data_IF_180940443255
#
_entry.id   IF_180940443255
#
_cell.length_a   1.000
_cell.length_b   1.000
_cell.length_c   1.000
_cell.angle_alpha   90.00
_cell.angle_beta   90.00
_cell.angle_gamma   90.00
#
_symmetry.space_group_name_H-M   'P 1'
#
loop_
_entity.id
_entity.type
_entity.pdbx_description
1 polymer ?
#
# COMPACT_ATOMS: atom_id res chain seq x y z
N UNK A 1 18.88 -12.23 6.45
CA UNK A 1 17.20 -12.34 6.97
C UNK A 1 16.21 -11.35 6.92
N UNK A 2 16.93 -10.55 7.67
CA UNK A 2 16.26 -9.05 7.95
C UNK A 2 15.63 -8.66 6.32
N UNK A 3 16.68 -8.59 5.69
CA UNK A 3 16.50 -7.90 4.00
C UNK A 3 15.07 -9.04 2.75
N UNK A 4 14.39 -10.16 3.41
CA UNK A 4 13.82 -11.22 3.36
C UNK A 4 12.45 -10.48 3.64
N UNK A 5 12.28 -10.27 4.57
CA UNK A 5 11.30 -10.10 5.46
C UNK A 5 10.88 -7.97 4.99
N UNK A 6 12.09 -7.24 4.93
CA UNK A 6 12.03 -6.19 4.09
C UNK A 6 11.51 -6.53 2.82
N UNK A 7 11.96 -7.48 2.09
CA UNK A 7 11.63 -7.66 0.47
C UNK A 7 10.31 -7.87 0.45
N UNK A 8 9.39 -9.29 1.63
CA UNK A 8 8.26 -9.51 1.43
C UNK A 8 7.39 -8.47 1.76
N UNK A 9 7.91 -7.43 2.53
CA UNK A 9 6.56 -6.26 3.06
C UNK A 9 6.72 -5.39 1.58
N UNK A 10 7.18 -5.95 0.64
CA UNK A 10 7.42 -4.95 -0.61
C UNK A 10 7.06 -5.96 -1.95
N UNK A 11 6.29 -6.99 -1.62
CA UNK A 11 5.87 -7.59 -2.18
C UNK A 11 3.86 -7.42 -2.49
N UNK A 12 3.25 -7.48 -3.52
CA UNK A 12 2.04 -7.72 -2.84
C UNK A 12 1.24 -8.55 -3.08
N UNK A 13 0.09 -9.17 -2.16
CA UNK A 13 -0.61 -9.88 -2.55
C UNK A 13 -1.09 -10.75 -3.51
N UNK A 14 -0.94 -12.19 -3.64
CA UNK A 14 -1.95 -12.96 -5.19
C UNK A 14 -2.78 -13.57 -4.63
N UNK A 15 -3.61 -13.94 -5.53
CA UNK A 15 -4.32 -15.31 -5.29
C UNK A 15 -3.31 -16.91 -5.85
N UNK A 16 -3.69 -17.58 -5.11
CA UNK A 16 -2.99 -19.35 -5.21
C UNK A 16 -4.76 -19.43 -5.10
N UNK A 17 -4.73 -20.30 -6.40
CA UNK A 17 -5.90 -21.26 -6.74
C UNK A 17 -5.45 -22.85 -6.44
N UNK A 18 -6.10 -23.22 -5.44
CA UNK A 18 -5.84 -24.80 -5.13
C UNK A 18 -6.75 -25.66 -5.93
N UNK A 19 -6.95 -27.31 -5.61
CA UNK A 19 -8.22 -27.57 -5.89
C UNK A 19 -9.03 -27.61 -5.31
N UNK A 20 -9.60 -27.18 -3.92
CA UNK A 20 -10.54 -27.47 -3.17
C UNK A 20 -10.86 -26.08 -2.47
N UNK A 21 -9.72 -25.24 -2.85
CA UNK A 21 -9.97 -24.08 -2.02
C UNK A 21 -8.61 -22.85 -2.60
N UNK A 22 -8.81 -21.69 -1.88
CA UNK A 22 -7.98 -20.95 -2.68
C UNK A 22 -6.99 -20.39 -1.61
N UNK A 23 -6.13 -19.60 -1.30
CA UNK A 23 -4.88 -18.47 -0.87
C UNK A 23 -4.70 -17.88 -1.16
N UNK A 24 -4.50 -16.64 -0.40
CA UNK A 24 -3.51 -15.25 -0.90
C UNK A 24 -2.31 -15.69 -0.32
N UNK A 25 -1.65 -15.40 -1.30
CA UNK A 25 0.02 -15.52 -0.93
C UNK A 25 0.79 -13.98 -1.46
N UNK A 26 2.27 -14.39 -1.04
CA UNK A 26 3.03 -13.46 -1.22
C UNK A 26 4.31 -13.63 -0.47
N UNK A 27 5.63 -14.02 -1.90
CA UNK A 27 6.78 -14.55 -1.60
C UNK A 27 7.54 -13.29 -2.10
N UNK A 28 8.86 -13.67 -1.46
CA UNK A 28 9.96 -12.33 -1.52
C UNK A 28 11.33 -13.67 -1.63
N UNK A 29 12.02 -13.40 -2.99
CA UNK A 29 12.89 -15.01 -3.25
C UNK A 29 13.97 -14.46 -3.74
N UNK A 30 15.37 -14.97 -3.60
CA UNK A 30 16.72 -14.31 -3.25
C UNK A 30 17.82 -15.56 -3.77
N UNK A 31 19.18 -15.29 -3.84
CA UNK A 31 19.77 -16.08 -3.74
C UNK A 31 20.40 -16.89 -2.59
N UNK A 32 20.08 -16.12 -1.94
CA UNK A 32 20.29 -16.55 -0.51
C UNK A 32 19.33 -17.32 0.60
N UNK A 33 18.02 -17.39 0.30
CA UNK A 33 16.26 -17.42 0.70
C UNK A 33 15.80 -17.00 0.51
N UNK A 34 14.83 -17.75 0.95
CA UNK A 34 13.29 -16.83 0.75
C UNK A 34 12.36 -16.57 1.92
N UNK A 35 11.56 -15.31 1.74
CA UNK A 35 10.20 -15.69 2.83
C UNK A 35 9.06 -15.55 1.62
N UNK A 36 8.46 -16.31 2.58
CA UNK A 36 6.77 -16.69 2.24
C UNK A 36 5.88 -16.27 3.06
N UNK A 37 4.62 -15.65 2.61
CA UNK A 37 3.49 -15.55 4.01
C UNK A 37 2.01 -15.96 3.32
N UNK A 38 1.31 -16.65 4.02
CA UNK A 38 0.05 -17.07 2.53
C UNK A 38 -1.41 -16.77 4.06
N UNK A 39 -2.16 -16.66 3.63
CA UNK A 39 -3.45 -16.71 4.12
C UNK A 39 -4.43 -17.30 3.68
N UNK A 40 -5.58 -17.90 4.31
CA UNK A 40 -7.26 -18.27 4.37
C UNK A 40 -7.86 -17.34 4.25
N UNK A 41 -7.49 -16.43 4.51
CA UNK A 41 -8.40 -15.55 5.41
C UNK A 41 -8.82 -15.46 6.37
N UNK A 42 -8.36 -16.66 7.19
CA UNK A 42 -8.76 -16.63 8.77
C UNK A 42 -7.67 -16.42 9.68
N UNK A 43 -6.35 -17.34 9.14
CA UNK A 43 -5.45 -17.39 9.39
C UNK A 43 -3.80 -17.01 8.46
N UNK A 44 -2.77 -16.74 9.38
CA UNK A 44 -1.62 -16.66 8.36
C UNK A 44 -0.52 -17.45 8.75
N UNK A 45 0.13 -18.00 8.09
CA UNK A 45 1.22 -18.47 8.07
C UNK A 45 2.72 -18.08 7.60
N UNK A 46 3.54 -18.26 7.90
CA UNK A 46 4.98 -17.93 7.61
C UNK A 46 6.14 -18.81 7.40
N UNK A 47 6.81 -18.68 6.24
CA UNK A 47 7.96 -19.66 6.13
C UNK A 47 9.34 -18.31 5.90
N UNK A 48 10.53 -19.18 6.35
CA UNK A 48 11.30 -18.10 6.02
C UNK A 48 12.38 -18.99 6.31
N UNK A 49 13.36 -19.21 4.72
CA UNK A 49 14.49 -20.44 4.44
C UNK A 49 15.43 -20.28 3.77
N UNK A 50 16.65 -20.66 4.47
CA UNK A 50 17.75 -20.07 3.88
C UNK A 50 18.51 -21.03 2.89
N UNK A 51 19.60 -20.77 2.43
CA UNK A 51 20.36 -21.88 1.52
C UNK A 51 20.70 -22.80 1.66
N UNK A 52 21.06 -23.26 3.23
CA UNK A 52 21.25 -24.46 3.96
C UNK A 52 19.66 -25.59 4.19
N UNK A 53 18.36 -24.63 4.51
CA UNK A 53 17.79 -25.37 4.44
C UNK A 53 17.07 -25.37 3.33
N UNK A 54 17.33 -24.90 2.17
CA UNK A 54 16.94 -25.04 0.85
C UNK A 54 17.46 -26.72 0.41
N UNK A 55 19.13 -26.32 0.41
CA UNK A 55 20.03 -27.92 0.46
C UNK A 55 20.08 -28.96 0.80
N UNK A 56 19.32 -29.33 1.80
CA UNK A 56 18.86 -30.35 3.08
C UNK A 56 17.68 -30.61 2.05
N UNK A 57 16.41 -29.88 1.99
CA UNK A 57 14.87 -30.22 1.60
C UNK A 57 14.97 -30.73 0.38
N UNK A 58 15.53 -30.11 -0.54
CA UNK A 58 16.03 -30.47 -2.09
C UNK A 58 16.32 -31.65 -2.16
N UNK A 59 17.88 -32.09 -1.36
CA UNK A 59 18.16 -33.70 -1.22
C UNK A 59 17.36 -34.48 -1.09
N UNK A 60 16.38 -33.88 0.07
CA UNK A 60 15.00 -35.57 0.68
C UNK A 60 14.23 -35.39 -0.16
N UNK A 61 13.73 -34.30 -0.82
CA UNK A 61 12.20 -34.35 -1.88
C UNK A 61 12.85 -34.96 -3.35
N UNK A 62 14.29 -34.59 -3.50
CA UNK A 62 14.46 -34.57 -5.06
C UNK A 62 16.11 -35.18 -5.00
N UNK A 63 15.97 -36.90 -4.46
CA UNK A 63 16.73 -37.67 -4.13
C UNK A 63 18.05 -38.13 -5.25
N UNK A 64 17.86 -37.30 -6.82
CA UNK A 64 18.44 -37.30 -7.41
C UNK A 64 18.92 -36.40 -8.55
N UNK A 65 18.52 -35.04 -8.02
CA UNK A 65 18.56 -34.08 -8.54
C UNK A 65 20.11 -33.07 -7.56
N UNK A 66 20.83 -33.22 -8.54
CA UNK A 66 22.18 -32.18 -7.95
C UNK A 66 22.61 -30.83 -8.66
N UNK A 67 21.80 -29.80 -7.83
CA UNK A 67 21.83 -28.27 -8.01
C UNK A 67 22.45 -27.45 -7.00
N UNK A 68 22.78 -26.63 -7.19
CA UNK A 68 23.53 -25.48 -6.18
C UNK A 68 21.76 -24.69 -5.36
N UNK A 69 21.83 -24.26 -4.17
CA UNK A 69 20.74 -23.70 -3.64
C UNK A 69 20.20 -22.54 -4.57
N UNK A 70 21.68 -21.69 -5.34
CA UNK A 70 21.10 -20.34 -5.65
C UNK A 70 20.28 -20.82 -7.14
N UNK A 71 20.23 -22.02 -7.87
CA UNK A 71 19.44 -22.32 -8.89
C UNK A 71 18.29 -23.53 -8.48
N UNK A 72 17.83 -23.72 -7.30
CA UNK A 72 16.88 -24.50 -6.84
C UNK A 72 16.26 -22.69 -6.69
N UNK A 73 16.43 -21.94 -6.19
CA UNK A 73 15.76 -20.60 -5.21
C UNK A 73 15.28 -19.92 -6.78
N UNK A 74 16.54 -19.80 -7.94
CA UNK A 74 15.41 -19.26 -9.15
C UNK A 74 14.46 -20.34 -9.76
N UNK A 75 14.59 -20.91 -10.08
CA UNK A 75 13.25 -22.31 -10.43
C UNK A 75 12.46 -22.15 -9.49
N UNK A 76 12.19 -21.86 -8.02
CA UNK A 76 10.89 -21.50 -6.82
C UNK A 76 10.55 -20.51 -7.66
N UNK A 77 11.58 -19.01 -7.62
CA UNK A 77 10.83 -17.67 -8.10
C UNK A 77 10.25 -18.03 -9.63
N UNK A 78 10.56 -18.89 -10.27
CA UNK A 78 10.30 -19.01 -11.99
C UNK A 78 8.51 -19.61 -12.05
N UNK A 79 8.86 -20.71 -10.67
CA UNK A 79 7.50 -21.23 -10.34
C UNK A 79 6.34 -20.32 -9.92
N UNK A 80 6.62 -19.66 -8.82
CA UNK A 80 6.08 -18.55 -7.83
C UNK A 80 5.72 -17.38 -8.72
N UNK A 81 6.45 -17.06 -9.30
CA UNK A 81 6.01 -15.72 -10.35
C UNK A 81 5.17 -15.44 -11.22
N UNK A 82 4.37 -16.23 -12.19
CA UNK A 82 3.11 -16.96 -12.37
C UNK A 82 1.96 -16.53 -11.94
N UNK A 83 1.77 -17.45 -10.75
CA UNK A 83 1.08 -17.11 -10.02
C UNK A 83 1.08 -15.37 -9.21
N UNK A 84 2.17 -15.53 -8.75
CA UNK A 84 2.18 -14.38 -7.77
C UNK A 84 1.71 -12.51 -8.97
N UNK A 85 1.26 -13.07 -9.95
CA UNK A 85 0.84 -11.91 -11.19
C UNK A 85 -0.34 -12.40 -11.86
N UNK A 86 -1.15 -13.61 -11.03
CA UNK A 86 -2.82 -13.76 -11.19
C UNK A 86 -2.52 -14.04 -13.07
N UNK A 87 -1.51 -14.58 -13.86
CA UNK A 87 -1.49 -14.92 -14.81
C UNK A 87 -1.85 -16.62 -14.51
N UNK A 88 -2.05 -17.49 -15.58
CA UNK A 88 -2.79 -18.64 -16.13
C UNK A 88 -1.68 -19.42 -15.52
N UNK A 89 -1.91 -20.20 -14.32
CA UNK A 89 -0.57 -21.61 -14.25
C UNK A 89 -0.15 -22.29 -15.13
N UNK A 90 1.10 -22.19 -15.79
CA UNK A 90 1.67 -23.28 -16.85
C UNK A 90 1.17 -24.53 -16.62
N UNK A 91 0.10 -25.16 -17.33
CA UNK A 91 -0.46 -26.76 -16.88
C UNK A 91 0.52 -27.71 -16.27
N UNK A 92 1.96 -27.90 -16.04
CA UNK A 92 2.82 -28.28 -15.77
C UNK A 92 2.87 -28.28 -13.87
N UNK A 93 2.30 -27.33 -13.44
CA UNK A 93 2.55 -26.73 -12.23
C UNK A 93 1.40 -27.16 -11.41
N UNK A 94 1.36 -28.48 -9.75
CA UNK A 94 0.08 -28.54 -8.92
C UNK A 94 0.54 -28.34 -7.96
N UNK A 95 -0.58 -27.53 -7.27
CA UNK A 95 -0.09 -27.31 -5.92
C UNK A 95 -1.37 -27.63 -5.19
N UNK A 96 -1.17 -28.09 -3.96
CA UNK A 96 -1.70 -28.87 -3.04
C UNK A 96 -1.68 -28.39 -1.18
N UNK A 97 -2.47 -28.72 -0.72
CA UNK A 97 -2.29 -27.61 0.58
C UNK A 97 -2.54 -28.96 1.35
N UNK A 98 -1.86 -29.05 2.62
CA UNK A 98 -2.46 -29.54 3.71
C UNK A 98 -1.91 -28.99 5.13
N UNK A 99 -2.98 -29.16 5.62
CA UNK A 99 -2.95 -28.39 7.56
C UNK A 99 -1.90 -29.75 8.87
N UNK A 100 -1.45 -29.75 9.04
CA UNK A 100 -0.91 -30.80 10.32
C UNK A 100 -0.89 -29.62 11.53
N UNK A 101 -1.90 -29.59 12.48
CA UNK A 101 -2.38 -28.84 13.03
C UNK A 101 -2.02 -27.62 13.32
N UNK A 102 -1.58 -26.91 13.78
CA UNK A 102 -1.46 -25.52 13.34
C UNK A 102 -0.73 -25.25 12.23
N UNK A 103 0.30 -25.88 11.88
CA UNK A 103 1.18 -25.45 10.43
C UNK A 103 -0.27 -26.04 8.74
N UNK A 104 0.82 -25.14 8.35
CA UNK A 104 -0.14 -25.25 7.03
C UNK A 104 1.40 -26.17 5.56
N UNK A 105 1.40 -26.83 5.03
CA UNK A 105 2.45 -27.56 4.11
C UNK A 105 2.00 -27.11 2.90
N UNK A 106 2.31 -26.45 2.15
CA UNK A 106 1.89 -25.76 0.95
C UNK A 106 2.72 -27.02 -0.13
N UNK A 107 2.71 -27.95 -0.74
CA UNK A 107 3.11 -28.58 -2.04
C UNK A 107 3.11 -28.17 -3.39
N UNK A 108 4.04 -28.38 -4.05
CA UNK A 108 4.51 -27.79 -5.10
C UNK A 108 4.96 -29.05 -6.01
N UNK A 109 4.42 -29.61 -6.90
CA UNK A 109 5.08 -30.66 -7.87
C UNK A 109 5.55 -30.01 -9.27
N UNK A 110 6.37 -29.80 -9.76
CA UNK A 110 6.24 -29.44 -11.45
C UNK A 110 7.30 -30.07 -11.89
N UNK A 111 8.02 -29.83 -12.84
CA UNK A 111 8.77 -30.41 -14.18
C UNK A 111 9.90 -29.51 -13.80
N UNK A 112 11.02 -29.64 -13.93
CA UNK A 112 12.50 -28.92 -13.99
C UNK A 112 13.33 -29.64 -14.83
N UNK A 113 13.51 -28.96 -16.29
CA UNK A 113 14.46 -29.80 -17.22
C UNK A 113 13.94 -31.31 -17.68
N UNK A 114 12.42 -31.41 -17.73
CA UNK A 114 11.96 -32.92 -18.11
C UNK A 114 11.63 -33.79 -16.87
N UNK A 115 12.81 -33.31 -15.48
CA UNK A 115 12.39 -34.11 -14.52
C UNK A 115 11.31 -33.27 -13.36
N UNK A 116 10.29 -34.88 -12.77
CA UNK A 116 9.68 -34.22 -11.61
C UNK A 116 10.46 -33.62 -10.58
N UNK A 117 10.11 -32.34 -10.49
CA UNK A 117 10.29 -31.45 -8.95
C UNK A 117 9.49 -31.23 -8.00
N UNK A 118 9.56 -31.48 -7.19
CA UNK A 118 9.20 -31.51 -5.72
C UNK A 118 9.42 -30.75 -4.72
N UNK A 119 8.50 -29.78 -4.40
CA UNK A 119 9.18 -28.67 -2.87
C UNK A 119 7.95 -28.97 -1.80
N UNK A 120 8.20 -28.90 -0.80
CA UNK A 120 7.04 -28.72 0.08
C UNK A 120 7.72 -27.19 0.95
N UNK A 121 6.65 -26.35 1.47
CA UNK A 121 6.68 -25.20 2.02
C UNK A 121 6.00 -25.65 3.44
N UNK A 122 6.50 -25.57 4.10
CA UNK A 122 6.40 -25.77 5.70
C UNK A 122 6.40 -24.35 6.29
N UNK A 123 4.68 -23.76 6.44
CA UNK A 123 4.55 -22.64 7.16
C UNK A 123 3.82 -22.75 8.24
N UNK A 124 4.32 -22.37 9.71
CA UNK A 124 3.66 -21.80 10.79
C UNK A 124 3.19 -21.10 10.61
N UNK A 125 2.14 -20.74 12.02
CA UNK A 125 1.36 -19.46 12.25
C UNK A 125 2.72 -18.03 12.07
N UNK A 126 1.90 -17.26 11.82
CA UNK A 126 2.67 -16.16 11.80
C UNK A 126 2.58 -15.23 12.92
N UNK A 127 4.00 -14.56 13.33
CA UNK A 127 3.45 -13.35 14.47
C UNK A 127 2.47 -12.79 14.42
N UNK A 128 2.13 -11.55 15.51
CA UNK A 128 1.24 -10.82 15.64
C UNK A 128 1.90 -9.80 14.82
N UNK A 129 3.50 -9.57 14.67
CA UNK A 129 3.99 -8.40 14.05
C UNK A 129 4.06 -8.55 12.58
N UNK A 130 4.33 -9.45 12.06
CA UNK A 130 4.20 -10.18 10.94
C UNK A 130 2.48 -9.67 9.95
N UNK A 131 1.01 -10.16 11.39
CA UNK A 131 0.10 -10.00 10.60
C UNK A 131 0.05 -8.10 10.79
N UNK A 132 0.12 -7.61 11.79
CA UNK A 132 0.44 -6.50 11.63
C UNK A 132 0.94 -5.86 10.66
N UNK A 133 1.88 -5.90 10.16
CA UNK A 133 2.80 -5.02 9.80
C UNK A 133 2.46 -5.59 7.89
N UNK A 134 2.17 -6.88 7.72
CA UNK A 134 1.16 -7.12 6.14
C UNK A 134 0.01 -7.23 5.83
N UNK A 135 -0.82 -7.02 7.11
CA UNK A 135 -2.06 -7.13 6.89
C UNK A 135 -2.76 -5.79 7.29
N UNK A 136 -2.37 -5.87 8.82
CA UNK A 136 -3.69 -4.87 9.77
C UNK A 136 -3.25 -3.04 9.31
N UNK A 137 -1.82 -2.68 9.27
CA UNK A 137 -1.70 -1.54 9.76
C UNK A 137 -1.73 -1.36 7.63
N UNK A 138 -1.56 -1.80 6.68
CA UNK A 138 -1.79 -1.65 5.23
C UNK A 138 -2.94 -1.13 4.91
N UNK A 139 -3.92 -2.42 5.71
CA UNK A 139 -5.77 -2.24 5.43
C UNK A 139 -6.02 -1.08 5.93
N UNK A 140 -5.91 -0.51 7.18
CA UNK A 140 -6.10 0.53 7.69
C UNK A 140 -5.86 2.40 7.35
N UNK A 141 -4.28 2.17 6.81
CA UNK A 141 -4.03 3.24 5.61
C UNK A 141 -4.88 3.12 4.43
N UNK A 142 -4.57 2.02 3.91
CA UNK A 142 -6.10 2.01 2.35
C UNK A 142 -7.36 2.55 2.71
N UNK A 143 -7.86 2.36 3.91
CA UNK A 143 -9.31 2.55 3.90
C UNK A 143 -9.23 4.35 4.65
N UNK A 144 -8.09 4.73 5.12
CA UNK A 144 -7.58 6.16 5.21
C UNK A 144 -7.36 6.78 4.14
N UNK A 145 -6.70 6.50 3.39
CA UNK A 145 -6.61 7.08 1.98
C UNK A 145 -7.94 7.04 1.25
N UNK A 146 -8.47 5.94 0.88
CA UNK A 146 -10.04 5.86 -0.07
C UNK A 146 -11.15 6.76 0.54
N UNK A 147 -10.80 6.94 1.86
CA UNK A 147 -12.14 8.15 2.70
C UNK A 147 -11.32 9.40 2.30
N UNK A 148 -10.05 9.60 1.85
CA UNK A 148 -9.76 10.95 1.59
C UNK A 148 -10.18 10.96 -0.12
N UNK A 149 -10.24 10.24 -0.46
CA UNK A 149 -10.44 10.05 -1.70
C UNK A 149 -11.71 10.48 -1.72
N UNK A 150 -12.63 9.53 -1.51
CA UNK A 150 -14.47 10.09 -1.64
C UNK A 150 -14.88 11.39 -1.30
N UNK A 151 -13.95 12.10 -0.42
CA UNK A 151 -14.21 13.66 -0.13
C UNK A 151 -13.74 14.43 -0.91
N UNK A 152 -12.55 14.36 -1.60
CA UNK A 152 -11.66 14.87 -2.33
C UNK A 152 -12.78 15.16 -3.90
N UNK A 153 -13.32 13.84 -4.14
CA UNK A 153 -14.18 13.39 -5.14
C UNK A 153 -15.76 14.20 -5.17
N UNK A 154 -16.17 14.27 -3.50
CA UNK A 154 -17.51 14.79 -3.46
C UNK A 154 -17.46 15.83 -3.62
N UNK A 155 -15.99 16.72 -3.31
CA UNK A 155 -15.52 18.18 -3.30
C UNK A 155 -15.82 19.21 -4.79
N UNK A 156 -15.23 17.67 -5.55
CA UNK A 156 -14.60 18.12 -7.12
C UNK A 156 -15.82 17.99 -8.26
N UNK A 157 -16.80 17.18 -7.53
CA UNK A 157 -18.57 17.00 -7.91
C UNK A 157 -19.21 18.33 -7.25
N UNK A 158 -19.26 18.48 -5.92
CA UNK A 158 -19.88 19.94 -5.73
C UNK A 158 -19.56 21.47 -6.41
N UNK A 159 -17.98 21.35 -6.66
CA UNK A 159 -17.55 22.75 -7.86
C UNK A 159 -18.19 22.20 -9.54
N UNK A 160 -18.40 21.22 -9.52
CA UNK A 160 -18.78 21.03 -10.97
C UNK A 160 -20.60 21.20 -10.88
N UNK A 161 -21.36 21.05 -9.57
CA UNK A 161 -22.47 21.54 -9.78
C UNK A 161 -22.57 23.32 -9.89
N UNK A 162 -21.36 23.59 -8.43
CA UNK A 162 -21.95 24.97 -8.99
C UNK A 162 -20.96 25.35 -10.72
N UNK A 163 -20.54 24.79 -11.02
CA UNK A 163 -20.30 25.34 -12.52
C UNK A 163 -21.50 25.01 -13.62
N UNK A 164 -22.36 23.74 -13.05
CA UNK A 164 -23.71 23.91 -13.80
C UNK A 164 -24.59 24.89 -13.60
N UNK A 165 -24.56 25.36 -11.97
CA UNK A 165 -25.68 26.24 -11.44
C UNK A 165 -24.96 27.67 -12.45
N UNK A 166 -23.95 28.29 -12.49
CA UNK A 166 -23.73 29.47 -13.28
C UNK A 166 -24.02 29.54 -14.84
N UNK A 167 -23.70 28.34 -15.40
CA UNK A 167 -24.75 28.37 -16.36
C UNK A 167 -26.01 28.54 -16.84
N UNK A 168 -26.39 27.59 -15.71
CA UNK A 168 -28.10 28.07 -15.83
C UNK A 168 -28.82 29.36 -15.35
N UNK A 169 -28.30 30.00 -14.39
CA UNK A 169 -27.78 31.73 -14.19
C UNK A 169 -27.81 32.48 -15.43
N UNK A 170 -26.53 32.15 -15.87
CA UNK A 170 -26.40 32.79 -17.83
C UNK A 170 -26.97 32.33 -18.39
N UNK A 171 -28.18 31.68 -18.28
CA UNK A 171 -29.09 31.33 -19.64
C UNK A 171 -28.71 30.33 -19.88
N UNK A 172 -28.23 29.60 -20.08
CA UNK A 172 -27.58 28.38 -21.45
C UNK A 172 -28.76 27.33 -20.89
N UNK A 173 -29.25 27.09 -22.40
CA UNK A 173 -29.92 25.70 -22.37
C UNK A 173 -29.76 24.45 -22.38
N UNK A 174 -29.92 23.34 -21.78
CA UNK A 174 -29.33 21.97 -22.29
C UNK A 174 -30.06 21.52 -23.85
N UNK A 175 -29.23 21.36 -24.57
CA UNK A 175 -29.38 20.67 -25.76
C UNK A 175 -30.16 19.26 -25.90
N UNK A 176 -30.00 18.82 -25.11
CA UNK A 176 -30.48 17.40 -24.17
C UNK A 176 -30.50 17.26 -22.61
N UNK A 177 -32.29 17.16 -22.21
CA UNK A 177 -32.32 17.42 -21.47
C UNK A 177 -32.07 16.08 -20.23
N UNK A 178 -32.54 14.85 -20.96
CA UNK A 178 -31.75 13.85 -20.30
C UNK A 178 -29.59 13.61 -19.98
N UNK A 179 -29.15 14.87 -20.10
CA UNK A 179 -28.39 14.94 -19.56
C UNK A 179 -27.76 15.51 -18.41
N UNK A 180 -29.01 16.24 -17.74
CA UNK A 180 -29.32 16.51 -16.45
C UNK A 180 -29.07 15.77 -15.62
N UNK A 181 -27.69 16.13 -14.58
CA UNK A 181 -27.87 15.67 -13.05
C UNK A 181 -28.42 16.19 -11.98
N UNK A 182 -28.50 15.20 -11.25
CA UNK A 182 -29.40 16.07 -9.80
C UNK A 182 -28.43 16.49 -9.05
N UNK A 183 -27.96 17.59 -8.22
CA UNK A 183 -26.97 17.97 -7.35
C UNK A 183 -26.46 17.18 -6.18
N UNK A 184 -25.38 17.14 -6.18
CA UNK A 184 -24.77 15.92 -5.79
C UNK A 184 -25.10 16.18 -3.99
N UNK A 185 -25.67 15.47 -3.23
CA UNK A 185 -25.43 15.29 -1.82
C UNK A 185 -24.97 13.95 -0.99
N UNK A 186 -23.79 14.90 -0.65
CA UNK A 186 -23.33 13.85 0.23
C UNK A 186 -23.91 12.98 1.30
N UNK A 187 -24.76 12.99 1.83
CA UNK A 187 -25.34 12.33 3.15
C UNK A 187 -26.30 11.13 2.25
N UNK A 188 -27.15 11.87 1.47
CA UNK A 188 -27.81 11.16 1.14
C UNK A 188 -27.56 9.99 -0.10
N UNK A 189 -26.24 10.62 -0.77
CA UNK A 189 -25.33 9.37 -1.33
C UNK A 189 -25.00 8.35 -0.43
N UNK A 190 -23.80 8.83 0.77
CA UNK A 190 -24.04 7.50 1.67
C UNK A 190 -24.50 6.69 2.17
N UNK A 191 -26.12 7.04 2.87
CA UNK A 191 -27.17 6.60 2.88
C UNK A 191 -28.08 5.45 1.82
N UNK A 192 -27.84 5.55 0.61
CA UNK A 192 -28.26 5.02 -0.38
C UNK A 192 -27.15 3.78 -0.99
N UNK A 193 -25.73 4.50 -0.38
CA UNK A 193 -24.82 3.48 -0.58
C UNK A 193 -24.41 1.95 0.53
N UNK A 194 -24.76 2.50 1.72
CA UNK A 194 -24.84 1.77 2.80
C UNK A 194 -26.44 0.57 2.70
N UNK A 195 -26.74 1.17 2.09
CA UNK A 195 -28.36 0.16 1.89
C UNK A 195 -28.15 -0.23 0.84
N UNK A 196 -28.16 0.14 -0.56
CA UNK A 196 -28.12 -0.83 -1.31
C UNK A 196 -26.80 -1.45 -2.35
N UNK A 197 -25.38 -1.33 -1.42
CA UNK A 197 -24.10 -1.08 -2.38
C UNK A 197 -23.42 -2.07 -1.49
N UNK A 198 -23.20 -1.56 -0.53
CA UNK A 198 -22.79 -2.00 0.78
C UNK A 198 -22.56 -3.41 0.86
N UNK A 199 -23.84 -4.33 0.89
CA UNK A 199 -23.77 -5.78 1.26
C UNK A 199 -22.81 -6.53 -0.06
N UNK A 200 -22.58 -5.75 -0.94
CA UNK A 200 -22.30 -6.65 -1.99
C UNK A 200 -20.83 -6.07 -2.47
N UNK A 201 -21.02 -5.23 -2.11
CA UNK A 201 -19.30 -3.82 -2.03
C UNK A 201 -18.62 -4.43 -1.00
N UNK A 202 -18.48 -4.92 0.26
CA UNK A 202 -18.01 -5.31 1.53
C UNK A 202 -17.50 -7.20 1.18
N UNK A 203 -18.18 -7.61 0.09
CA UNK A 203 -18.14 -9.38 -0.44
C UNK A 203 -16.60 -9.49 -0.32
N UNK A 204 -15.92 -9.80 0.73
CA UNK A 204 -14.28 -10.02 0.25
C UNK A 204 -13.80 -11.86 -0.15
N UNK A 205 -14.86 -12.29 -0.35
CA UNK A 205 -15.01 -13.45 -0.34
C UNK A 205 -14.00 -14.68 -0.32
N UNK A 206 -13.54 -14.94 -1.70
CA UNK A 206 -12.03 -15.93 -1.71
C UNK A 206 -10.80 -14.60 -1.57
N UNK A 207 -10.78 -13.80 -1.20
CA UNK A 207 -9.66 -12.32 -1.60
C UNK A 207 -9.56 -11.71 -3.18
N UNK A 208 -10.43 -12.58 -4.44
CA UNK A 208 -9.95 -11.95 -5.20
C UNK A 208 -10.20 -10.60 -5.24
N UNK A 209 -11.17 -9.81 -5.17
CA UNK A 209 -11.28 -8.39 -5.26
C UNK A 209 -10.19 -8.03 -5.02
N UNK A 210 -9.78 -8.04 -3.52
CA UNK A 210 -8.53 -7.54 -3.37
C UNK A 210 -7.22 -7.49 -3.98
N UNK A 211 -6.66 -9.06 -4.80
CA UNK A 211 -6.13 -9.55 -5.21
C UNK A 211 -5.74 -8.39 -6.71
N UNK A 212 -7.74 -8.16 -7.24
CA UNK A 212 -7.37 -7.58 -8.74
C UNK A 212 -7.18 -6.10 -8.41
N UNK A 213 -8.24 -5.21 -7.68
CA UNK A 213 -8.79 -4.09 -7.54
C UNK A 213 -7.71 -3.13 -6.54
N UNK A 214 -6.97 -3.82 -5.37
CA UNK A 214 -6.23 -3.10 -4.38
C UNK A 214 -4.84 -3.20 -4.29
N UNK A 215 -4.38 -3.74 -4.72
CA UNK A 215 -2.51 -4.48 -4.67
C UNK A 215 -2.01 -2.81 -5.13
N UNK A 216 -2.05 -2.47 -5.93
CA UNK A 216 -1.24 -0.94 -5.83
C UNK A 216 -1.34 0.25 -5.28
N UNK A 217 -3.12 0.14 -4.11
CA UNK A 217 -2.96 1.03 -3.39
C UNK A 217 -2.02 0.36 -2.45
N UNK A 218 -2.02 -1.49 -2.25
CA UNK A 218 -1.42 -1.75 -1.10
C UNK A 218 0.07 -1.60 -0.87
N UNK A 219 0.29 -2.01 -2.13
CA UNK A 219 2.11 -1.09 -2.53
C UNK A 219 2.42 -0.18 -2.33
N UNK A 220 1.58 1.11 -2.16
CA UNK A 220 1.43 2.27 -2.03
C UNK A 220 1.62 2.68 -0.45
N UNK A 221 0.95 1.90 0.34
CA UNK A 221 0.94 2.35 1.64
C UNK A 221 1.99 1.14 2.13
N UNK A 222 2.47 0.31 1.99
CA UNK A 222 3.08 -0.58 2.84
C UNK A 222 4.43 -0.07 2.18
N UNK A 223 5.08 0.74 1.09
CA UNK A 223 6.22 1.18 1.09
C UNK A 223 5.89 2.86 1.57
N UNK A 224 5.02 3.68 1.53
CA UNK A 224 5.00 4.74 2.64
C UNK A 224 5.10 4.65 4.25
N UNK A 225 4.87 3.48 5.04
CA UNK A 225 5.03 2.79 5.88
C UNK A 225 6.67 2.49 6.11
N UNK A 226 7.24 2.15 5.75
CA UNK A 226 8.67 1.83 5.59
C UNK A 226 9.20 3.05 5.70
N UNK A 227 8.89 4.06 4.38
CA UNK A 227 10.03 5.43 4.13
C UNK A 227 9.67 6.08 5.65
N UNK A 228 8.79 6.01 6.16
CA UNK A 228 8.11 6.91 7.65
C UNK A 228 8.87 6.14 8.97
N UNK A 229 9.10 5.13 8.81
CA UNK A 229 10.24 3.83 9.42
C UNK A 229 11.27 4.12 9.69
N UNK A 230 12.02 4.08 8.55
CA UNK A 230 13.14 4.90 8.02
C UNK A 230 13.64 6.01 8.29
N UNK A 231 12.75 6.89 8.45
CA UNK A 231 12.86 8.51 8.44
C UNK A 231 12.79 8.71 10.11
N UNK A 232 11.99 7.57 11.28
CA UNK A 232 12.04 8.13 12.56
C UNK A 232 12.70 6.85 13.16
N UNK A 233 13.84 6.52 13.45
CA UNK A 233 14.54 5.16 14.14
C UNK A 233 14.20 5.52 15.46
N UNK A 234 14.06 6.33 16.22
CA UNK A 234 14.04 6.65 17.33
C UNK A 234 13.15 7.40 18.21
N UNK A 235 12.26 6.71 18.41
CA UNK A 235 11.23 7.22 19.20
C UNK A 235 9.65 5.87 19.24
N UNK A 236 10.35 5.21 20.15
CA UNK A 236 9.67 3.48 20.59
C UNK A 236 10.47 3.05 21.77
N UNK A 237 11.27 3.39 22.98
CA UNK A 237 11.72 2.23 23.71
C UNK A 237 11.96 3.46 25.38
N UNK A 238 10.55 3.50 25.42
CA UNK A 238 10.19 3.42 27.51
C UNK A 238 10.38 2.08 28.17
N UNK A 239 11.16 1.81 28.37
CA UNK A 239 11.45 0.67 29.50
C UNK A 239 10.44 0.70 30.42
N UNK A 240 9.25 -0.25 30.81
CA UNK A 240 8.82 -0.15 31.91
C UNK A 240 9.84 -0.31 33.19
N UNK A 241 10.34 0.73 33.96
CA UNK A 241 10.63 1.04 35.31
C UNK A 241 9.34 1.47 36.22
N UNK A 242 9.02 0.24 36.91
CA UNK A 242 7.44 0.35 38.05
C UNK A 242 8.46 0.79 39.04
N UNK A 243 7.55 1.51 39.98
CA UNK A 243 7.49 2.24 41.54
C UNK A 243 8.91 3.17 41.75
N UNK A 244 8.14 4.43 42.08
CA UNK A 244 7.45 4.53 43.37
C UNK A 244 6.97 5.71 43.88
N UNK A 245 5.82 5.89 44.56
CA UNK A 245 5.53 6.77 45.21
C UNK A 245 4.72 5.99 46.57
N UNK A 246 4.94 6.67 47.55
CA UNK A 246 4.36 7.88 47.54
C UNK A 246 4.69 9.08 49.13
N UNK A 247 3.53 9.93 48.99
CA UNK A 247 3.57 10.85 50.49
C UNK A 247 4.61 12.07 50.69
N UNK A 248 4.08 13.76 51.17
CA UNK A 248 4.22 14.65 51.20
C UNK A 248 3.35 15.72 50.95
N UNK A 249 2.72 16.54 52.33
CA UNK A 249 1.75 16.97 52.20
C UNK A 249 1.68 18.53 52.28
N UNK A 250 0.85 19.47 51.93
CA UNK A 250 0.53 21.06 52.12
C UNK A 250 1.66 21.97 52.35
N UNK A 251 1.09 23.06 52.02
CA UNK A 251 1.61 24.29 52.18
C UNK A 251 1.96 25.29 50.73
N UNK A 252 1.01 26.09 50.77
CA UNK A 252 0.18 27.24 50.93
C UNK A 252 1.11 28.64 50.48
N UNK A 253 -0.20 29.82 50.55
CA UNK A 253 0.46 31.42 50.30
C UNK A 253 1.16 31.88 48.75
N UNK A 254 0.44 33.00 48.45
CA UNK A 254 0.27 33.98 47.73
C UNK A 254 1.79 34.86 46.89
N UNK A 255 1.60 35.36 46.01
CA UNK A 255 1.35 37.00 45.75
C UNK A 255 1.49 37.27 44.05
N UNK A 256 0.86 38.16 43.59
CA UNK A 256 0.19 38.34 43.00
C UNK A 256 1.38 39.44 41.55
N UNK A 257 0.82 39.98 40.92
CA UNK A 257 1.70 40.06 38.98
C UNK A 257 1.90 41.35 38.93
N UNK A 258 2.88 41.66 37.79
CA UNK A 258 2.98 43.17 37.31
C UNK A 258 3.20 42.93 36.02
N UNK A 259 2.29 43.60 35.03
CA UNK A 259 2.40 43.84 33.22
C UNK A 259 2.03 45.30 33.51
N UNK A 260 2.35 46.30 32.10
CA UNK A 260 2.48 45.74 30.90
C UNK A 260 4.08 47.51 30.61
N UNK A 261 4.02 47.20 29.44
CA UNK A 261 4.16 48.49 28.66
C UNK A 261 4.70 48.40 27.06
N UNK A 262 3.88 48.92 25.94
CA UNK A 262 4.47 48.90 24.52
C UNK A 262 5.41 49.84 24.26
N UNK A 263 6.10 50.10 23.45
CA UNK A 263 6.05 50.57 21.87
C UNK A 263 7.44 50.77 21.25
N UNK A 264 6.76 50.82 19.76
CA UNK A 264 7.79 51.04 18.63
C UNK A 264 7.06 52.30 18.32
N UNK A 265 7.81 53.33 17.58
CA UNK A 265 8.96 52.93 15.99
C UNK A 265 9.53 53.41 15.69
N UNK A 266 10.45 53.53 14.85
CA UNK A 266 10.65 54.34 13.59
C UNK A 266 11.99 54.26 13.00
N UNK A 267 12.69 54.62 11.78
CA UNK A 267 13.35 53.93 10.84
C UNK A 267 14.28 55.92 10.06
N UNK A 268 15.39 55.99 9.94
CA UNK A 268 15.63 56.33 8.74
C UNK A 268 16.67 55.60 8.11
N UNK A 269 17.40 55.95 6.42
CA UNK A 269 18.28 55.15 5.76
C UNK A 269 18.68 55.89 4.17
N UNK A 270 19.78 56.26 3.48
CA UNK A 270 20.63 54.92 3.67
C UNK A 270 22.07 55.77 3.59
N UNK A 271 23.40 54.82 2.91
CA UNK A 271 24.57 55.09 2.34
C UNK A 271 24.80 53.81 1.42
N UNK A 272 24.81 53.67 -0.11
CA UNK A 272 25.50 53.98 -1.39
C UNK A 272 26.33 52.85 -1.74
N UNK A 273 26.44 52.86 -3.10
CA UNK A 273 27.18 52.12 -3.82
C UNK A 273 28.10 52.83 -4.38
N UNK A 274 29.55 52.53 -5.10
CA UNK A 274 29.22 52.69 -6.72
C UNK A 274 29.97 51.40 -7.74
N UNK A 275 29.16 51.81 -8.81
CA UNK A 275 29.85 51.04 -9.85
C UNK A 275 31.00 49.87 -10.52
N UNK A 276 29.82 49.19 -11.07
CA UNK A 276 29.93 49.24 -12.84
C UNK A 276 30.83 48.84 -14.00
N UNK A 277 31.09 48.16 -14.77
CA UNK A 277 29.63 48.19 -15.59
C UNK A 277 29.53 46.57 -16.99
N UNK A 278 28.50 47.34 -17.64
CA UNK A 278 28.25 46.34 -19.13
C UNK A 278 28.22 45.13 -18.46
N UNK A 279 27.72 43.91 -19.62
CA UNK A 279 26.36 44.48 -20.66
C UNK A 279 25.63 43.26 -21.40
N UNK A 280 25.05 42.64 -22.54
CA UNK A 280 23.85 42.78 -22.34
C UNK A 280 23.09 41.25 -22.96
N UNK A 281 21.66 41.02 -22.28
CA UNK A 281 20.47 40.51 -22.64
C UNK A 281 20.59 39.17 -24.28
N UNK A 282 19.69 38.45 -23.69
CA UNK A 282 19.24 37.37 -25.01
C UNK A 282 17.91 36.92 -24.24
N UNK A 283 16.90 36.74 -25.24
CA UNK A 283 15.80 36.42 -24.91
C UNK A 283 15.31 34.76 -25.57
N UNK A 284 14.74 34.17 -24.67
CA UNK A 284 14.01 32.82 -25.80
C UNK A 284 12.96 33.15 -26.66
N UNK A 285 12.65 32.80 -28.05
CA UNK A 285 11.56 33.10 -28.75
C UNK A 285 10.72 32.06 -28.85
N UNK A 286 9.79 31.81 -28.32
CA UNK A 286 8.65 30.73 -28.85
C UNK A 286 7.73 30.88 -30.15
N UNK A 287 8.17 29.92 -30.56
CA UNK A 287 7.54 29.42 -31.93
C UNK A 287 5.90 29.75 -31.99
N UNK A 288 5.08 30.44 -32.97
CA UNK A 288 4.16 30.38 -33.26
C UNK A 288 3.15 29.06 -34.17
N UNK A 289 3.04 28.13 -33.38
CA UNK A 289 2.18 26.82 -33.93
C UNK A 289 0.35 27.57 -34.07
N UNK A 290 0.21 27.35 -35.36
CA UNK A 290 -1.11 28.14 -36.15
C UNK A 290 -1.89 27.33 -35.36
N UNK A 291 -3.48 27.91 -35.02
CA UNK A 291 -4.90 27.15 -34.05
C UNK A 291 -5.38 26.28 -34.92
N UNK A 292 -5.87 25.40 -34.31
CA UNK A 292 -6.89 24.37 -34.72
C UNK A 292 -8.26 24.72 -33.68
N UNK A 293 -8.86 24.98 -34.21
CA UNK A 293 -10.26 24.98 -33.82
C UNK A 293 -11.10 23.89 -33.24
N UNK A 294 -11.44 24.04 -31.70
CA UNK A 294 -12.27 22.72 -31.36
C UNK A 294 -13.67 23.74 -31.64
N UNK A 295 -14.42 23.05 -31.65
CA UNK A 295 -16.08 23.31 -32.05
C UNK A 295 -16.40 23.25 -30.50
N UNK A 296 -17.20 24.02 -29.80
CA UNK A 296 -18.08 24.13 -28.49
C UNK A 296 -18.69 22.72 -28.17
N UNK A 297 -19.37 22.67 -27.56
CA UNK A 297 -20.06 21.95 -27.23
C UNK A 297 -21.68 21.89 -27.17
N UNK A 298 -21.71 23.50 -27.58
CA UNK A 298 -22.97 24.31 -27.54
C UNK A 298 -23.32 25.04 -28.47
N UNK A 299 -24.53 25.27 -29.14
CA UNK A 299 -25.07 25.41 -30.36
C UNK A 299 -25.53 26.49 -30.23
#
# INVERSE_FOLDING_TARGET
>A
MEELEEGLLMQPWARLQLAENSLLAKAYITRQGYALLVSDLQQVWHEQADACVVSQRAKELNKRLTAPPAALLCHLDELLRPLLKDTACPGKVSFVCDHVGEALILRVRSELSGLPFYWNFYCILASPSLVSQHLIRPLMGMSLALQCQVRELATMLRMKDLEIQDYQESGAVLSRDRLKTEPFEENSFLEQFMVEKLPEACGVGDGRPFVMNLQSLYMAVTRQEIQVRQKHPGSGDPQLSSSTSPQGTENQLLNEPEEPVSSAPSLPVPEKEPTGPSGPVQRPQLSKVKRKKLRGLFS
#
